data_IF_293998573933
#
_entry.id   IF_293998573933
#
_cell.length_a   1.000
_cell.length_b   1.000
_cell.length_c   1.000
_cell.angle_alpha   90.00
_cell.angle_beta   90.00
_cell.angle_gamma   90.00
#
_symmetry.space_group_name_H-M   'P 1'
#
loop_
_entity.id
_entity.type
_entity.pdbx_description
1 polymer ?
#
# COMPACT_ATOMS: atom_id res chain seq x y z
N UNK A 1 29.16 -4.32 37.78
CA UNK A 1 28.70 -5.19 37.32
C UNK A 1 27.41 -5.59 38.49
N UNK A 2 26.27 -4.88 38.70
CA UNK A 2 25.45 -5.35 39.29
C UNK A 2 23.93 -6.75 39.38
N UNK A 3 23.61 -7.32 40.41
CA UNK A 3 23.59 -8.19 40.58
C UNK A 3 21.75 -8.54 39.53
N UNK A 4 21.58 -7.45 38.51
CA UNK A 4 20.61 -7.37 37.82
C UNK A 4 20.24 -8.22 36.59
N UNK A 5 21.83 -8.41 36.19
CA UNK A 5 21.78 -8.91 34.82
C UNK A 5 21.92 -10.60 34.90
N UNK A 6 22.04 -11.03 35.88
CA UNK A 6 21.64 -12.69 36.19
C UNK A 6 20.21 -13.48 36.36
N UNK A 7 18.78 -12.89 36.15
CA UNK A 7 18.04 -13.11 36.02
C UNK A 7 16.97 -13.47 34.89
N UNK A 8 17.43 -13.03 33.97
CA UNK A 8 16.87 -12.53 32.70
C UNK A 8 17.49 -13.92 31.48
N UNK A 9 17.95 -14.99 32.09
CA UNK A 9 17.66 -16.33 31.12
C UNK A 9 17.30 -17.40 31.74
N UNK A 10 15.90 -16.99 32.08
CA UNK A 10 15.32 -18.11 31.89
C UNK A 10 14.39 -18.73 30.94
N UNK A 11 14.94 -20.34 29.95
CA UNK A 11 14.67 -20.57 29.32
C UNK A 11 13.62 -20.55 28.81
N UNK A 12 13.71 -20.45 27.44
CA UNK A 12 12.90 -20.60 26.37
C UNK A 12 12.60 -21.78 25.70
N UNK A 13 12.72 -23.22 26.17
CA UNK A 13 12.72 -24.03 25.98
C UNK A 13 10.94 -24.87 26.23
N UNK A 14 10.39 -24.36 27.69
CA UNK A 14 9.86 -24.88 28.16
C UNK A 14 8.17 -24.54 27.74
N UNK A 15 8.34 -23.43 26.60
CA UNK A 15 7.06 -23.01 25.65
C UNK A 15 6.44 -23.46 24.90
N UNK A 16 7.57 -24.60 24.34
CA UNK A 16 6.86 -24.99 23.11
C UNK A 16 6.33 -26.53 22.86
N UNK A 17 6.56 -27.05 24.58
CA UNK A 17 5.76 -28.17 25.03
C UNK A 17 4.32 -28.34 25.40
N UNK A 18 4.33 -26.93 25.44
CA UNK A 18 2.68 -27.13 25.99
C UNK A 18 1.38 -26.60 24.89
N UNK A 19 1.77 -26.03 23.70
CA UNK A 19 1.22 -26.12 22.62
C UNK A 19 0.96 -26.99 21.92
N UNK A 20 1.63 -28.05 21.52
CA UNK A 20 1.30 -29.46 20.85
C UNK A 20 0.63 -30.37 21.40
N UNK A 21 0.09 -30.31 22.94
CA UNK A 21 -0.63 -31.41 23.57
C UNK A 21 -1.75 -30.45 23.92
N UNK A 22 -2.17 -29.42 23.76
CA UNK A 22 -3.53 -28.86 24.12
C UNK A 22 -4.28 -28.88 22.48
N UNK A 23 -3.75 -29.02 21.22
CA UNK A 23 -4.64 -29.31 20.07
C UNK A 23 -4.71 -30.98 19.71
N UNK A 24 -4.16 -31.80 20.81
CA UNK A 24 -4.38 -33.17 19.95
C UNK A 24 -5.96 -33.93 21.00
N UNK A 25 -5.66 -32.83 22.25
CA UNK A 25 -7.05 -33.21 22.98
C UNK A 25 -8.26 -33.09 22.81
N UNK A 26 -8.35 -32.06 21.88
CA UNK A 26 -9.52 -30.79 21.72
C UNK A 26 -10.31 -31.42 20.31
N UNK A 27 -9.56 -32.27 19.63
CA UNK A 27 -10.31 -33.23 18.23
C UNK A 27 -10.77 -34.34 18.41
N UNK A 28 -10.66 -34.91 19.88
CA UNK A 28 -12.37 -35.95 19.96
C UNK A 28 -13.12 -36.08 20.42
N UNK A 29 -13.81 -35.39 20.65
CA UNK A 29 -14.65 -35.01 21.18
C UNK A 29 -15.93 -33.94 20.88
N UNK A 30 -15.97 -33.55 19.44
CA UNK A 30 -16.73 -33.11 18.88
C UNK A 30 -17.24 -33.46 17.70
N UNK A 31 -16.77 -34.81 17.28
CA UNK A 31 -17.54 -35.45 16.32
C UNK A 31 -18.81 -36.83 16.38
N UNK A 32 -19.46 -36.49 17.53
CA UNK A 32 -20.70 -37.68 17.87
C UNK A 32 -21.37 -36.52 18.14
N UNK A 33 -21.36 -35.12 18.82
CA UNK A 33 -22.28 -34.68 19.01
C UNK A 33 -23.33 -33.48 17.74
N UNK A 34 -22.84 -33.77 16.12
CA UNK A 34 -23.44 -32.97 15.37
C UNK A 34 -24.21 -33.23 14.30
N UNK A 35 -24.36 -34.98 14.75
CA UNK A 35 -24.86 -35.44 13.31
C UNK A 35 -25.96 -35.62 13.73
N UNK A 36 -27.03 -35.13 14.21
CA UNK A 36 -28.90 -35.15 14.13
C UNK A 36 -29.58 -34.50 14.60
N UNK A 37 -28.76 -32.97 13.40
CA UNK A 37 -29.82 -32.21 13.34
C UNK A 37 -29.94 -31.14 12.03
N UNK A 38 -29.42 -31.86 11.01
CA UNK A 38 -29.63 -31.33 9.62
C UNK A 38 -31.08 -32.12 8.78
N UNK A 39 -32.08 -31.61 9.37
CA UNK A 39 -33.69 -31.86 8.79
C UNK A 39 -33.57 -31.29 7.47
N UNK A 40 -33.94 -31.97 6.53
CA UNK A 40 -34.11 -32.34 5.21
C UNK A 40 -35.40 -30.86 5.05
N UNK A 41 -34.51 -29.57 4.78
CA UNK A 41 -35.09 -28.32 4.13
C UNK A 41 -34.61 -28.33 2.50
N UNK A 42 -35.98 -28.10 2.26
CA UNK A 42 -36.21 -27.96 0.60
C UNK A 42 -36.04 -26.26 0.54
N UNK A 43 -35.00 -25.93 -0.70
CA UNK A 43 -34.85 -24.68 -0.76
C UNK A 43 -33.63 -23.86 -0.64
N UNK A 44 -32.49 -24.33 -0.87
CA UNK A 44 -31.57 -23.64 -1.30
C UNK A 44 -30.50 -23.79 -2.89
N UNK A 45 -31.28 -23.16 -3.35
CA UNK A 45 -30.75 -22.95 -5.11
C UNK A 45 -31.19 -21.54 -5.62
N UNK A 46 -30.23 -20.66 -4.38
CA UNK A 46 -30.23 -19.55 -4.97
C UNK A 46 -28.29 -19.67 -4.22
N UNK A 47 -27.72 -20.12 -5.31
CA UNK A 47 -26.19 -19.34 -5.17
C UNK A 47 -26.12 -17.89 -5.72
N UNK A 48 -26.23 -17.43 -4.35
CA UNK A 48 -25.52 -15.89 -4.90
C UNK A 48 -24.00 -15.53 -5.66
N UNK A 49 -24.39 -15.99 -7.47
CA UNK A 49 -23.43 -15.40 -8.04
C UNK A 49 -22.49 -14.73 -7.51
N UNK A 50 -21.38 -15.18 -7.26
CA UNK A 50 -19.92 -14.03 -6.91
C UNK A 50 -20.40 -12.96 -8.02
N UNK A 51 -20.39 -11.79 -8.16
CA UNK A 51 -20.18 -10.52 -8.89
C UNK A 51 -19.78 -11.16 -10.23
N UNK A 52 -20.32 -10.73 -11.10
CA UNK A 52 -19.30 -11.25 -12.29
C UNK A 52 -18.15 -10.73 -12.45
N UNK A 53 -17.30 -11.10 -12.61
CA UNK A 53 -15.59 -10.23 -13.19
C UNK A 53 -16.05 -9.33 -14.66
N UNK A 54 -16.43 -8.50 -14.02
CA UNK A 54 -16.93 -7.31 -15.19
C UNK A 54 -18.59 -7.19 -14.98
N UNK A 55 -19.19 -6.23 -14.52
CA UNK A 55 -19.93 -5.17 -14.77
C UNK A 55 -18.76 -4.17 -15.18
N UNK A 56 -18.69 -4.15 -16.29
CA UNK A 56 -17.87 -2.61 -17.02
C UNK A 56 -17.92 -1.42 -16.04
N UNK A 57 -17.19 -1.48 -15.15
CA UNK A 57 -16.59 -0.37 -14.54
C UNK A 57 -17.14 0.89 -15.30
N UNK A 58 -17.77 1.69 -15.24
CA UNK A 58 -18.32 2.73 -16.27
C UNK A 58 -16.94 4.01 -15.78
N UNK A 59 -16.17 3.81 -15.10
CA UNK A 59 -15.23 5.01 -15.03
C UNK A 59 -14.01 3.98 -14.86
N UNK A 60 -13.05 4.62 -14.85
CA UNK A 60 -11.18 4.23 -15.21
C UNK A 60 -10.88 3.69 -13.60
N UNK A 61 -10.33 2.33 -13.29
CA UNK A 61 -9.83 2.15 -12.42
C UNK A 61 -8.12 2.52 -12.39
N UNK A 62 -6.97 2.94 -11.72
CA UNK A 62 -6.04 3.37 -11.49
C UNK A 62 -5.76 2.92 -10.21
N UNK A 63 -4.80 1.83 -9.54
CA UNK A 63 -3.76 1.86 -8.67
C UNK A 63 -3.25 2.57 -8.43
N UNK A 64 -2.71 3.36 -7.31
CA UNK A 64 -1.80 4.52 -6.86
C UNK A 64 -0.43 3.74 -6.22
N UNK A 65 -0.23 2.26 -5.79
CA UNK A 65 0.14 2.15 -5.31
C UNK A 65 1.02 0.58 -5.59
N UNK A 66 1.97 0.82 -6.32
CA UNK A 66 2.76 -1.06 -6.96
C UNK A 66 4.15 -0.77 -6.81
N UNK A 67 4.56 -1.52 -6.00
CA UNK A 67 6.32 -1.63 -6.00
C UNK A 67 6.96 -3.24 -7.13
N UNK A 68 7.74 -2.76 -8.44
CA UNK A 68 8.13 -2.98 -9.30
C UNK A 68 9.93 -3.12 -9.34
N UNK A 69 10.69 -3.79 -9.75
CA UNK A 69 11.81 -4.42 -10.08
C UNK A 69 12.80 -5.88 -9.22
N UNK A 70 13.79 -5.34 -9.13
CA UNK A 70 14.88 -6.11 -8.45
C UNK A 70 15.92 -4.97 -7.53
N UNK A 71 15.79 -5.83 -6.08
CA UNK A 71 16.19 -5.33 -5.01
C UNK A 71 17.92 -5.73 -5.49
N UNK A 72 18.79 -4.41 -4.86
CA UNK A 72 19.85 -4.57 -4.67
C UNK A 72 20.53 -4.25 -3.71
N UNK A 73 19.82 -5.26 -2.53
CA UNK A 73 20.25 -4.67 -1.09
C UNK A 73 21.72 -5.50 -0.62
N UNK A 74 22.68 -4.82 -0.04
CA UNK A 74 23.97 -5.16 0.04
C UNK A 74 23.66 -5.98 1.52
N UNK A 75 24.04 -7.71 1.28
CA UNK A 75 24.15 -8.44 2.81
C UNK A 75 22.74 -8.95 2.99
N UNK A 76 21.43 -8.92 2.32
CA UNK A 76 20.24 -9.82 2.20
C UNK A 76 20.84 -11.23 1.97
N UNK A 77 20.94 -12.09 2.15
CA UNK A 77 20.57 -13.43 1.94
C UNK A 77 19.62 -13.78 1.18
N UNK A 78 18.99 -14.25 -0.25
CA UNK A 78 17.84 -14.42 -0.66
C UNK A 78 16.84 -15.69 0.33
N UNK A 79 17.40 -16.19 1.06
CA UNK A 79 16.91 -17.38 2.50
C UNK A 79 16.14 -15.97 3.46
N UNK A 80 16.77 -14.82 3.73
CA UNK A 80 15.87 -13.91 4.79
C UNK A 80 15.25 -12.74 4.68
N UNK A 81 14.82 -12.48 2.93
CA UNK A 81 14.58 -11.80 2.41
C UNK A 81 12.87 -12.09 1.95
N UNK A 82 11.94 -11.56 2.02
CA UNK A 82 11.00 -11.47 1.40
C UNK A 82 10.85 -11.86 0.28
N UNK A 83 10.20 -12.71 -0.67
CA UNK A 83 9.76 -12.48 -2.42
C UNK A 83 9.91 -11.49 -2.64
N UNK A 84 9.08 -10.92 -2.49
CA UNK A 84 8.78 -9.45 -2.60
C UNK A 84 9.65 -8.07 -2.89
N UNK A 85 10.41 -8.84 -1.44
CA UNK A 85 11.39 -7.70 -1.36
C UNK A 85 12.80 -7.66 -2.59
N UNK A 86 12.98 -8.75 -2.81
CA UNK A 86 13.78 -9.38 -4.14
C UNK A 86 13.24 -9.02 -5.27
N UNK A 87 12.16 -9.73 -5.83
CA UNK A 87 12.05 -9.43 -7.33
C UNK A 87 10.36 -8.97 -7.36
N UNK A 88 9.76 -7.97 -7.77
CA UNK A 88 8.88 -7.49 -8.31
C UNK A 88 8.34 -7.51 -9.42
N UNK A 89 7.90 -8.82 -10.36
CA UNK A 89 7.92 -8.74 -12.11
C UNK A 89 6.88 -8.01 -12.14
N UNK A 90 7.28 -6.64 -13.29
CA UNK A 90 6.32 -5.68 -14.03
C UNK A 90 4.94 -6.73 -14.52
N UNK A 91 5.21 -8.23 -15.30
CA UNK A 91 4.83 -8.62 -16.27
C UNK A 91 3.64 -9.89 -15.43
N UNK A 92 3.98 -9.72 -14.10
CA UNK A 92 3.02 -10.75 -13.04
C UNK A 92 2.12 -9.59 -12.45
N UNK A 93 2.36 -8.49 -12.27
CA UNK A 93 1.79 -6.98 -11.80
C UNK A 93 0.77 -7.04 -12.77
N UNK A 94 1.11 -6.58 -14.04
CA UNK A 94 0.21 -6.64 -15.36
C UNK A 94 -0.85 -7.45 -15.67
N UNK A 95 -0.70 -8.55 -15.39
CA UNK A 95 -1.32 -9.96 -15.18
C UNK A 95 -2.57 -9.57 -14.52
N UNK A 96 -2.36 -9.74 -13.28
CA UNK A 96 -3.16 -9.26 -11.89
C UNK A 96 -3.72 -7.99 -12.01
N UNK A 97 -3.15 -7.25 -12.32
CA UNK A 97 -4.05 -5.99 -12.82
C UNK A 97 -5.22 -6.08 -14.25
N UNK A 98 -4.58 -6.77 -15.15
CA UNK A 98 -5.84 -7.10 -15.72
C UNK A 98 -6.98 -8.09 -15.73
N UNK A 99 -6.87 -9.18 -14.84
CA UNK A 99 -7.95 -9.89 -14.31
C UNK A 99 -8.33 -8.96 -12.89
N UNK A 100 -7.92 -8.03 -12.69
CA UNK A 100 -8.45 -7.43 -11.20
C UNK A 100 -9.92 -5.92 -12.02
N UNK A 101 -9.09 -5.83 -13.01
CA UNK A 101 -10.11 -4.44 -14.07
C UNK A 101 -9.28 -3.45 -14.34
N UNK A 102 -8.19 -3.47 -13.60
CA UNK A 102 -7.34 -2.18 -13.37
C UNK A 102 -6.95 -1.40 -14.22
N UNK A 103 -7.49 -0.82 -15.02
CA UNK A 103 -6.86 -0.16 -15.96
C UNK A 103 -5.25 0.76 -16.26
N UNK A 104 -4.61 1.38 -15.05
CA UNK A 104 -3.46 1.29 -14.65
C UNK A 104 -3.16 1.37 -13.53
N UNK A 105 -1.35 1.27 -13.54
CA UNK A 105 -1.21 0.95 -11.89
C UNK A 105 0.17 2.05 -12.23
N UNK A 106 -0.20 2.63 -10.96
CA UNK A 106 1.39 3.48 -10.68
C UNK A 106 2.32 2.66 -10.24
N UNK A 107 3.52 2.72 -10.45
CA UNK A 107 4.64 1.56 -10.22
C UNK A 107 5.81 2.73 -9.83
N UNK A 108 6.77 2.08 -8.33
CA UNK A 108 7.60 2.71 -8.37
C UNK A 108 8.62 1.35 -7.96
N UNK A 109 9.75 1.74 -7.94
CA UNK A 109 11.18 0.66 -7.42
C UNK A 109 10.99 0.25 -5.92
N UNK A 110 10.58 -0.63 -5.82
CA UNK A 110 11.06 -2.18 -4.34
C UNK A 110 12.34 -1.15 -4.22
N UNK A 111 12.62 -1.54 -2.55
CA UNK A 111 13.90 -1.45 -1.79
C UNK A 111 15.27 -1.66 -2.25
N UNK A 112 15.63 -0.40 -2.63
CA UNK A 112 17.23 -0.57 -3.43
C UNK A 112 18.29 0.18 -2.89
N UNK A 113 19.56 -0.10 -3.35
CA UNK A 113 20.99 0.69 -2.62
C UNK A 113 21.07 2.05 -3.79
N UNK A 114 20.67 1.82 -4.95
CA UNK A 114 20.71 2.74 -6.25
C UNK A 114 18.91 2.98 -7.15
N UNK A 115 18.61 4.21 -6.40
CA UNK A 115 17.45 4.45 -6.71
C UNK A 115 17.53 5.55 -8.00
N UNK A 116 18.81 6.20 -8.20
CA UNK A 116 19.36 5.98 -9.65
C UNK A 116 18.15 5.33 -10.99
N UNK A 117 19.49 4.12 -10.90
CA UNK A 117 19.20 3.15 -11.52
C UNK A 117 17.52 2.37 -11.41
N UNK A 118 17.65 2.34 -10.34
CA UNK A 118 15.72 1.69 -10.23
C UNK A 118 14.99 2.45 -10.86
N UNK A 119 15.00 3.83 -10.60
CA UNK A 119 13.72 4.84 -11.48
C UNK A 119 14.33 5.14 -12.54
N UNK A 120 15.23 4.84 -13.60
CA UNK A 120 15.33 4.72 -15.03
C UNK A 120 14.55 3.72 -15.48
N UNK A 121 14.66 2.33 -14.53
CA UNK A 121 14.34 1.08 -15.16
C UNK A 121 13.12 0.95 -15.10
N UNK A 122 12.37 1.90 -13.92
CA UNK A 122 10.54 2.05 -13.82
C UNK A 122 10.13 3.05 -14.89
N UNK A 123 10.84 4.13 -15.44
CA UNK A 123 11.14 5.04 -16.21
C UNK A 123 10.42 3.98 -18.13
N UNK A 124 11.98 3.50 -18.05
CA UNK A 124 11.70 2.43 -19.12
C UNK A 124 10.54 1.42 -18.73
N UNK A 125 9.96 0.97 -18.14
CA UNK A 125 8.87 0.15 -18.25
C UNK A 125 7.50 1.32 -18.19
N UNK A 126 7.57 2.04 -17.99
CA UNK A 126 6.24 3.03 -18.47
C UNK A 126 6.22 3.14 -19.62
N UNK A 127 7.29 3.53 -20.30
CA UNK A 127 8.15 3.67 -21.83
C UNK A 127 7.45 2.09 -22.36
N UNK A 128 7.51 1.25 -21.89
CA UNK A 128 7.17 -0.12 -22.69
C UNK A 128 5.75 -0.30 -22.51
N UNK A 129 5.67 -0.01 -21.33
CA UNK A 129 3.32 -0.21 -21.12
C UNK A 129 2.54 1.15 -20.91
N UNK A 130 2.71 1.97 -21.98
CA UNK A 130 2.52 3.42 -21.42
C UNK A 130 1.17 3.47 -21.34
N UNK A 131 0.37 2.85 -21.76
CA UNK A 131 -0.96 2.38 -21.70
C UNK A 131 -1.09 2.06 -20.12
N UNK A 132 -0.46 0.94 -19.74
CA UNK A 132 -0.63 0.73 -18.31
C UNK A 132 -0.19 1.03 -16.82
N UNK A 133 0.83 1.47 -17.23
CA UNK A 133 1.75 2.26 -16.04
C UNK A 133 1.89 3.76 -16.46
N UNK A 134 2.37 4.31 -14.94
CA UNK A 134 3.08 5.22 -14.69
C UNK A 134 3.68 5.02 -13.96
N UNK A 135 4.74 6.00 -14.07
CA UNK A 135 6.52 5.62 -12.74
C UNK A 135 6.22 6.93 -11.64
N UNK A 136 6.53 6.42 -10.40
CA UNK A 136 6.89 7.75 -9.23
C UNK A 136 8.58 6.90 -9.27
N UNK A 137 8.80 8.18 -8.87
CA UNK A 137 10.61 7.96 -8.12
C UNK A 137 10.66 7.77 -6.98
N UNK A 138 11.99 7.44 -6.62
CA UNK A 138 11.65 6.37 -5.22
C UNK A 138 13.34 6.83 -4.84
N UNK A 139 13.27 7.63 -3.39
CA UNK A 139 14.52 8.02 -3.04
C UNK A 139 14.63 7.88 -1.40
N UNK A 140 15.89 7.93 -1.09
CA UNK A 140 15.66 7.70 0.80
C UNK A 140 17.10 8.67 1.33
N UNK A 141 16.40 9.80 2.05
CA UNK A 141 16.86 11.00 2.40
C UNK A 141 18.37 10.63 3.74
N UNK A 142 17.73 9.38 3.77
CA UNK A 142 19.07 8.92 4.86
C UNK A 142 20.18 8.13 4.44
N UNK A 143 19.81 7.29 2.81
CA UNK A 143 21.41 6.37 2.63
C UNK A 143 21.53 7.62 0.89
N UNK A 144 21.20 8.27 0.75
CA UNK A 144 21.65 9.07 -0.24
C UNK A 144 22.50 10.50 -0.54
N UNK A 145 23.46 10.85 -1.10
CA UNK A 145 24.37 11.79 -1.11
C UNK A 145 23.22 13.40 -0.88
N UNK A 146 23.15 14.05 0.34
CA UNK A 146 22.94 15.63 0.24
C UNK A 146 22.93 15.88 -0.66
N UNK A 147 22.41 16.86 -0.93
CA UNK A 147 22.29 17.58 -2.76
C UNK A 147 22.49 17.45 -3.84
N UNK A 148 22.36 15.69 -3.97
CA UNK A 148 22.18 15.39 -5.22
C UNK A 148 20.74 14.76 -5.65
N UNK A 149 20.09 14.62 -4.62
CA UNK A 149 18.45 13.99 -4.85
C UNK A 149 17.41 15.08 -6.08
N UNK A 150 17.93 16.42 -5.28
CA UNK A 150 16.87 17.34 -6.20
C UNK A 150 17.33 17.60 -7.47
N UNK A 151 18.41 17.18 -8.01
CA UNK A 151 18.92 17.13 -9.44
C UNK A 151 18.31 16.16 -10.46
N UNK A 152 18.63 14.71 -9.25
CA UNK A 152 17.63 13.74 -9.52
C UNK A 152 16.42 13.53 -10.20
N UNK A 153 15.60 14.17 -9.12
CA UNK A 153 14.38 14.28 -9.04
C UNK A 153 14.04 15.10 -10.02
N UNK A 154 14.38 16.17 -10.59
CA UNK A 154 14.56 16.86 -11.73
C UNK A 154 14.46 16.19 -12.92
N UNK A 155 15.46 15.62 -12.82
CA UNK A 155 15.66 14.56 -14.64
C UNK A 155 14.59 13.98 -14.32
N UNK A 156 14.72 13.32 -13.21
CA UNK A 156 13.27 11.91 -13.25
C UNK A 156 11.48 12.16 -13.65
N UNK A 157 11.75 13.50 -13.36
CA UNK A 157 10.13 13.99 -13.72
C UNK A 157 10.45 14.38 -14.71
N UNK A 158 11.20 15.79 -15.35
CA UNK A 158 11.41 16.55 -16.46
C UNK A 158 11.58 15.32 -17.85
N UNK A 159 12.83 14.65 -17.92
CA UNK A 159 13.15 14.32 -19.10
C UNK A 159 12.82 12.69 -18.71
N UNK A 160 13.03 11.77 -17.88
CA UNK A 160 12.37 10.46 -18.11
C UNK A 160 11.17 10.24 -17.92
N UNK A 161 10.08 11.37 -17.32
CA UNK A 161 8.65 11.72 -17.14
C UNK A 161 7.80 10.94 -16.08
N UNK A 162 8.84 10.20 -15.00
CA UNK A 162 8.09 10.33 -13.87
C UNK A 162 6.67 10.94 -13.23
N UNK A 163 5.78 10.86 -12.72
CA UNK A 163 4.85 11.64 -12.44
C UNK A 163 4.64 12.27 -10.74
N UNK A 164 5.64 11.23 -9.74
CA UNK A 164 5.54 11.66 -8.11
C UNK A 164 6.68 10.81 -7.76
N UNK A 165 6.70 11.24 -6.39
CA UNK A 165 7.74 10.70 -5.42
C UNK A 165 6.91 9.50 -4.30
N UNK A 166 7.69 8.37 -4.09
CA UNK A 166 7.74 7.62 -3.20
C UNK A 166 8.60 7.46 -2.13
N UNK A 167 8.72 7.32 -0.81
CA UNK A 167 9.50 7.54 0.30
C UNK A 167 8.85 6.40 1.64
N UNK A 168 10.04 5.73 1.83
CA UNK A 168 9.86 4.94 2.85
C UNK A 168 11.24 5.63 4.37
N UNK A 169 11.36 6.70 3.79
CA UNK A 169 12.28 7.50 5.02
C UNK A 169 11.58 9.03 5.04
N UNK A 170 11.93 9.82 6.25
CA UNK A 170 11.41 10.59 6.60
C UNK A 170 12.13 11.82 5.59
N UNK A 171 11.05 12.37 4.94
CA UNK A 171 11.67 13.21 3.76
C UNK A 171 12.49 14.77 4.40
N UNK A 172 13.33 15.07 3.90
CA UNK A 172 14.46 16.24 3.98
C UNK A 172 13.64 17.11 2.96
N UNK A 173 14.18 18.55 3.85
CA UNK A 173 13.52 19.82 3.25
C UNK A 173 14.26 19.42 1.60
N UNK A 174 15.39 19.14 1.43
CA UNK A 174 15.83 19.44 0.01
C UNK A 174 14.81 18.94 -1.06
N UNK A 175 14.66 17.36 -0.66
CA UNK A 175 13.31 16.28 -1.17
C UNK A 175 11.92 17.44 -1.22
N UNK A 176 11.40 17.63 -0.07
CA UNK A 176 10.14 18.39 -0.04
C UNK A 176 10.40 19.73 -1.30
N UNK A 177 11.36 20.41 -1.01
CA UNK A 177 11.33 21.30 -1.44
C UNK A 177 11.45 21.17 -3.43
N UNK A 178 12.05 20.51 -3.58
CA UNK A 178 12.06 19.62 -5.06
C UNK A 178 10.52 19.27 -5.13
N UNK A 179 10.05 18.13 -4.61
CA UNK A 179 8.80 17.69 -4.78
C UNK A 179 7.72 19.11 -4.78
N UNK A 180 7.49 20.57 -4.03
CA UNK A 180 6.61 21.51 -4.22
C UNK A 180 7.53 22.04 -5.59
N UNK A 181 8.64 22.25 -5.88
CA UNK A 181 9.11 22.74 -7.23
C UNK A 181 8.76 22.30 -8.51
N UNK A 182 8.54 20.78 -8.19
CA UNK A 182 7.95 20.08 -9.28
C UNK A 182 6.38 19.92 -9.52
N UNK A 183 5.33 19.98 -8.60
CA UNK A 183 4.48 20.32 -8.67
C UNK A 183 3.75 18.49 -8.81
N UNK A 184 4.54 17.78 -7.83
CA UNK A 184 4.00 16.80 -7.72
C UNK A 184 3.69 15.85 -6.40
N UNK A 185 2.88 15.18 -6.49
CA UNK A 185 2.49 14.19 -4.89
C UNK A 185 3.74 13.40 -4.64
N UNK A 186 3.41 13.68 -3.07
CA UNK A 186 4.50 12.47 -2.36
C UNK A 186 3.65 11.40 -1.51
N UNK A 187 3.90 10.32 -2.06
CA UNK A 187 3.23 9.19 -1.17
C UNK A 187 4.74 8.58 -0.44
N UNK A 188 4.28 9.03 1.06
CA UNK A 188 5.07 8.60 2.02
C UNK A 188 5.17 7.56 3.16
N UNK A 189 5.00 6.54 3.51
CA UNK A 189 5.11 5.53 4.36
C UNK A 189 6.34 5.62 5.31
N UNK A 190 5.59 6.30 6.16
CA UNK A 190 5.83 6.70 7.83
C UNK A 190 6.47 5.48 8.50
N UNK A 191 6.35 4.35 8.15
CA UNK A 191 6.32 3.05 9.10
C UNK A 191 5.74 2.76 10.22
N UNK A 192 4.00 2.82 10.71
CA UNK A 192 3.48 3.65 11.45
C UNK A 192 3.72 4.93 12.35
N UNK A 193 4.16 5.58 11.78
CA UNK A 193 4.46 7.29 12.86
C UNK A 193 3.97 8.08 11.76
N UNK A 194 2.18 8.64 11.75
CA UNK A 194 1.81 9.13 10.85
C UNK A 194 1.60 10.55 11.72
N UNK A 195 1.88 10.01 12.55
CA UNK A 195 2.22 12.14 13.15
C UNK A 195 3.61 12.66 13.00
N UNK A 196 4.66 11.98 12.28
CA UNK A 196 5.79 12.69 11.65
C UNK A 196 4.85 13.64 10.00
N UNK A 197 3.76 13.37 9.76
CA UNK A 197 3.15 14.07 8.62
C UNK A 197 3.60 15.21 8.94
N UNK A 198 2.93 15.89 10.48
CA UNK A 198 2.23 17.00 10.95
C UNK A 198 3.97 18.20 10.90
N UNK A 199 5.26 17.87 11.01
CA UNK A 199 6.28 18.24 10.66
C UNK A 199 6.18 18.82 9.66
N UNK A 200 5.53 18.34 8.57
CA UNK A 200 5.58 19.12 6.83
C UNK A 200 4.41 19.47 6.24
N UNK A 201 3.27 19.00 6.88
CA UNK A 201 1.95 19.53 6.27
C UNK A 201 1.70 20.85 6.36
N UNK A 202 2.02 21.62 7.10
CA UNK A 202 1.62 22.74 7.65
C UNK A 202 2.69 23.69 6.68
N UNK A 203 3.81 23.46 6.34
CA UNK A 203 4.62 24.44 5.61
C UNK A 203 4.69 24.03 4.39
N UNK A 204 4.21 22.88 3.67
CA UNK A 204 4.04 22.62 1.99
C UNK A 204 2.28 22.32 1.94
N UNK A 205 1.63 23.54 2.09
CA UNK A 205 0.24 23.33 1.83
C UNK A 205 0.05 23.02 0.07
N UNK A 206 0.72 23.04 -0.68
CA UNK A 206 0.71 22.67 -2.30
C UNK A 206 1.05 21.50 -2.69
N UNK A 207 1.74 20.78 -1.95
CA UNK A 207 2.50 19.12 -2.10
C UNK A 207 1.33 18.29 -1.17
N UNK A 208 0.80 17.78 -2.54
CA UNK A 208 -0.47 16.67 -1.77
C UNK A 208 0.46 15.55 -1.58
N UNK A 209 0.13 15.38 -0.36
CA UNK A 209 0.84 14.11 0.69
C UNK A 209 -0.32 12.61 0.34
N UNK A 210 0.58 11.78 0.39
CA UNK A 210 -0.30 10.46 0.13
C UNK A 210 0.46 9.20 1.45
N UNK A 211 -0.81 9.30 2.30
CA UNK A 211 -0.30 8.00 3.91
C UNK A 211 -0.75 7.11 3.26
N UNK A 212 -0.33 5.75 2.80
CA UNK A 212 -0.48 4.24 1.99
C UNK A 212 -1.36 3.57 3.73
N UNK A 213 -1.91 2.63 3.34
CA UNK A 213 -2.22 1.83 4.26
C UNK A 213 -3.06 2.20 5.34
N UNK A 214 -4.06 3.49 5.27
CA UNK A 214 -4.38 4.57 5.63
C UNK A 214 -3.50 4.97 7.29
N UNK A 215 -2.35 4.76 6.57
CA UNK A 215 -0.93 4.96 8.18
C UNK A 215 -0.60 3.96 8.66
N UNK A 216 -1.26 2.97 8.72
CA UNK A 216 -0.69 1.04 9.27
C UNK A 216 -0.63 0.61 8.81
N UNK A 217 0.41 0.37 8.35
CA UNK A 217 1.18 -0.81 6.99
C UNK A 217 0.78 -2.38 7.79
N UNK A 218 0.00 -3.08 7.13
CA UNK A 218 -0.70 -4.26 7.01
C UNK A 218 -0.57 -4.53 8.97
N UNK A 219 -0.79 -3.88 10.15
CA UNK A 219 -0.46 -3.62 10.77
C UNK A 219 -2.41 -4.15 11.87
N UNK A 220 -2.33 -4.11 12.66
CA UNK A 220 -3.47 -4.29 13.55
C UNK A 220 -3.39 -2.68 14.44
N UNK A 221 -2.76 -1.90 14.51
CA UNK A 221 -2.97 -0.72 15.18
C UNK A 221 -3.65 0.40 14.70
N UNK A 222 -5.11 0.02 15.22
CA UNK A 222 -5.96 0.66 14.80
C UNK A 222 -5.96 2.38 15.04
N UNK A 223 -4.52 2.44 16.19
CA UNK A 223 -4.51 4.27 16.79
C UNK A 223 -4.12 4.60 15.15
N UNK A 224 -3.24 4.18 14.93
CA UNK A 224 -2.78 4.85 13.68
C UNK A 224 -3.81 5.47 12.42
N UNK A 225 -4.74 4.28 12.39
CA UNK A 225 -5.55 4.65 11.69
C UNK A 225 -6.55 6.10 11.71
N UNK A 226 -6.92 6.02 13.24
CA UNK A 226 -7.47 6.99 13.65
C UNK A 226 -6.55 8.03 13.30
N UNK A 227 -5.67 8.31 13.82
CA UNK A 227 -4.79 9.44 13.86
C UNK A 227 -4.82 9.91 12.52
N UNK A 228 -4.59 9.06 11.28
CA UNK A 228 -4.67 9.05 10.04
C UNK A 228 -6.20 10.26 9.61
N UNK A 229 -7.13 9.90 10.08
CA UNK A 229 -8.38 10.29 9.60
C UNK A 229 -8.44 11.16 10.27
N UNK A 230 -7.95 11.78 11.45
CA UNK A 230 -7.93 13.00 11.89
C UNK A 230 -7.20 13.62 11.14
N UNK A 231 -5.91 13.45 10.79
CA UNK A 231 -5.30 14.32 10.12
C UNK A 231 -5.62 14.56 8.63
N UNK A 232 -5.92 13.48 8.23
CA UNK A 232 -7.47 14.08 6.76
C UNK A 232 -7.98 15.06 7.01
N UNK A 233 -8.94 15.00 8.21
CA UNK A 233 -9.85 16.17 8.34
C UNK A 233 -9.25 17.60 9.19
N UNK A 234 -7.93 17.31 9.13
CA UNK A 234 -7.65 18.85 9.25
C UNK A 234 -6.74 19.43 8.34
N UNK A 235 -6.06 18.30 7.00
CA UNK A 235 -5.37 18.83 6.38
C UNK A 235 -5.88 18.40 5.23
N UNK A 236 -6.50 19.46 4.16
CA UNK A 236 -6.64 18.84 2.95
C UNK A 236 -6.02 18.45 1.84
N UNK A 237 -4.73 18.90 1.66
CA UNK A 237 -3.26 18.38 0.87
C UNK A 237 -3.20 16.55 1.84
N UNK A 238 -3.78 16.48 2.31
CA UNK A 238 -3.36 14.62 3.12
C UNK A 238 -4.23 13.75 2.32
N UNK A 239 -3.87 12.92 1.81
CA UNK A 239 -4.63 12.05 1.49
C UNK A 239 -4.35 10.68 2.11
N UNK A 240 -5.28 9.22 1.51
CA UNK A 240 -4.85 8.38 1.86
C UNK A 240 -5.28 7.26 0.98
N UNK A 241 -4.51 6.15 1.33
CA UNK A 241 -4.75 5.15 0.05
C UNK A 241 -5.39 3.98 0.99
N UNK A 242 -5.85 2.83 0.21
CA UNK A 242 -6.94 1.50 1.06
C UNK A 242 -5.61 0.22 0.65
N UNK A 243 -4.88 0.60 0.36
CA UNK A 243 -3.41 -0.49 0.28
C UNK A 243 -3.40 -1.59 1.50
N UNK A 244 -3.48 -2.30 1.00
CA UNK A 244 -3.17 -3.43 2.53
C UNK A 244 -3.82 -2.80 4.01
N UNK A 245 -5.12 -2.54 4.16
CA UNK A 245 -5.79 -2.32 5.25
C UNK A 245 -6.26 -3.11 5.93
N UNK A 246 -5.95 -4.06 6.54
CA UNK A 246 -6.15 -5.16 6.83
C UNK A 246 -7.90 -4.83 8.14
N UNK A 247 -7.92 -4.09 8.99
CA UNK A 247 -9.07 -3.77 9.61
C UNK A 247 -9.72 -2.79 8.71
N UNK A 248 -10.64 -3.37 7.97
CA UNK A 248 -12.03 -3.15 7.06
C UNK A 248 -13.02 -1.94 7.64
N UNK A 249 -12.84 -2.10 9.36
CA UNK A 249 -14.02 -1.63 9.47
C UNK A 249 -13.21 -0.07 10.00
N UNK A 250 -12.09 0.33 9.89
CA UNK A 250 -11.24 1.54 9.41
C UNK A 250 -11.39 2.39 8.60
N UNK A 251 -11.10 1.53 7.33
CA UNK A 251 -11.07 1.50 6.19
C UNK A 251 -12.94 1.97 5.47
N UNK A 252 -13.61 1.71 6.38
CA UNK A 252 -15.17 1.68 6.17
C UNK A 252 -15.39 3.66 6.58
N UNK A 253 -14.74 3.65 8.22
CA UNK A 253 -14.69 5.02 8.60
C UNK A 253 -14.32 5.76 8.18
N UNK A 254 -13.14 5.95 7.56
CA UNK A 254 -12.60 6.51 6.53
C UNK A 254 -13.54 7.08 5.52
N UNK A 255 -13.87 5.96 4.73
CA UNK A 255 -15.02 6.44 3.61
C UNK A 255 -16.31 7.46 4.38
N UNK A 256 -16.22 6.66 5.32
CA UNK A 256 -17.73 7.59 6.20
C UNK A 256 -17.61 8.83 6.20
N UNK A 257 -16.36 9.54 6.86
CA UNK A 257 -16.20 10.41 7.80
C UNK A 257 -15.09 11.10 7.01
N UNK A 258 -14.48 11.28 5.67
CA UNK A 258 -13.84 12.11 5.01
C UNK A 258 -14.50 12.45 4.07
N UNK A 259 -13.81 13.53 2.79
CA UNK A 259 -14.43 13.65 1.54
C UNK A 259 -13.48 12.52 0.35
N UNK A 260 -14.79 12.10 -0.14
CA UNK A 260 -14.03 10.91 -1.25
C UNK A 260 -12.32 11.82 -1.98
N UNK A 261 -12.76 12.90 -2.02
CA UNK A 261 -11.04 12.99 -2.87
C UNK A 261 -10.46 13.16 -2.05
N UNK A 262 -10.39 12.58 -0.84
CA UNK A 262 -9.16 12.36 -0.37
C UNK A 262 -8.99 10.73 0.03
N UNK A 263 -9.35 10.07 -0.67
CA UNK A 263 -9.12 8.41 -0.63
C UNK A 263 -8.61 8.07 -1.63
N UNK A 264 -7.65 6.93 -2.25
CA UNK A 264 -7.34 6.39 -3.48
C UNK A 264 -7.51 5.54 -3.05
N UNK A 265 -7.37 4.16 -4.26
CA UNK A 265 -7.26 3.41 -4.37
C UNK A 265 -5.59 2.96 -4.69
N UNK A 266 -5.50 2.44 -3.65
CA UNK A 266 -3.68 1.33 -3.95
C UNK A 266 -4.34 -0.11 -3.52
N UNK A 267 -2.48 -0.77 -4.07
CA UNK A 267 -3.25 -2.31 -3.99
C UNK A 267 -1.47 -2.89 -2.68
N UNK A 268 -1.15 -2.27 -3.06
CA UNK A 268 0.88 -2.49 -2.37
C UNK A 268 1.01 -3.89 -2.97
N UNK A 269 0.70 -4.19 -4.44
CA UNK A 269 1.14 -5.16 -5.37
C UNK A 269 3.09 -5.12 -5.21
N UNK A 270 3.98 -6.45 -5.37
CA UNK A 270 3.33 -7.53 -5.08
C UNK A 270 3.05 -7.97 -3.78
N UNK A 271 3.63 -7.31 -2.67
CA UNK A 271 2.90 -7.59 -1.30
C UNK A 271 1.79 -7.88 -1.16
N UNK A 272 0.55 -7.37 -1.46
CA UNK A 272 -0.83 -7.88 -1.61
C UNK A 272 -0.97 -7.63 -2.89
N UNK A 273 -1.72 -8.92 -3.45
CA UNK A 273 -2.26 -9.46 -4.73
C UNK A 273 -3.51 -8.30 -4.81
N UNK A 274 -3.48 -7.65 -5.97
CA UNK A 274 -4.46 -6.39 -6.37
C UNK A 274 -5.87 -6.73 -6.41
N UNK A 275 -5.69 -8.21 -6.48
CA UNK A 275 -7.32 -8.45 -7.10
C UNK A 275 -8.21 -9.00 -5.83
N UNK A 276 -7.01 -8.74 -4.35
CA UNK A 276 -7.87 -8.82 -3.49
C UNK A 276 -8.43 -7.77 -2.68
N UNK A 277 -7.18 -6.50 -2.89
CA UNK A 277 -7.53 -5.30 -2.74
C UNK A 277 -8.83 -4.77 -3.50
N UNK A 278 -8.83 -4.83 -4.91
CA UNK A 278 -9.78 -4.42 -6.20
C UNK A 278 -11.45 -5.34 -5.23
N UNK A 279 -11.12 -6.61 -4.76
CA UNK A 279 -12.61 -7.35 -4.31
C UNK A 279 -12.84 -6.53 -2.92
N UNK A 280 -11.84 -6.62 -2.04
CA UNK A 280 -12.19 -5.58 -1.04
C UNK A 280 -13.14 -4.69 -1.57
N UNK A 281 -12.83 -3.36 -1.60
CA UNK A 281 -13.26 -2.09 -2.50
C UNK A 281 -14.28 -2.77 -2.76
N UNK A 282 -14.56 -3.43 -3.85
CA UNK A 282 -16.20 -4.32 -4.70
C UNK A 282 -17.12 -4.87 -3.22
N UNK A 283 -16.65 -5.31 -2.07
CA UNK A 283 -17.28 -5.53 -1.13
C UNK A 283 -18.37 -4.72 -0.38
N UNK A 284 -17.13 -3.70 -0.12
CA UNK A 284 -17.87 -2.34 0.37
C UNK A 284 -18.72 -1.56 -0.60
N UNK A 285 -19.31 -1.84 -1.63
CA UNK A 285 -20.36 -1.62 -2.06
C UNK A 285 -20.78 0.31 -2.28
N UNK A 286 -19.50 0.84 -2.57
CA UNK A 286 -19.47 2.52 -2.77
C UNK A 286 -20.63 2.65 -3.23
N UNK A 287 -21.30 3.83 -3.23
CA UNK A 287 -21.98 4.98 -4.24
C UNK A 287 -21.14 5.31 -5.24
N UNK A 288 -21.70 4.92 -6.49
CA UNK A 288 -20.89 4.85 -8.13
C UNK A 288 -19.83 6.58 -8.08
N UNK A 289 -20.56 7.46 -7.58
CA UNK A 289 -19.58 9.08 -7.36
C UNK A 289 -18.64 8.54 -6.20
N UNK A 290 -18.50 8.19 -5.20
CA UNK A 290 -17.44 8.15 -4.43
C UNK A 290 -16.57 6.90 -5.48
N UNK A 291 -16.83 5.73 -5.66
CA UNK A 291 -16.57 4.90 -6.17
C UNK A 291 -15.66 5.05 -7.79
N UNK A 292 -16.04 6.07 -8.40
CA UNK A 292 -15.23 6.74 -9.54
C UNK A 292 -14.26 7.89 -8.92
N UNK A 293 -14.11 8.45 -7.55
CA UNK A 293 -13.35 9.36 -6.97
C UNK A 293 -12.36 8.52 -6.10
N UNK A 294 -12.52 7.43 -5.76
CA UNK A 294 -11.46 6.81 -4.87
C UNK A 294 -10.70 5.68 -5.52
N UNK A 295 -11.46 4.99 -7.23
CA UNK A 295 -11.07 3.47 -7.80
C UNK A 295 -10.00 4.59 -8.83
N UNK A 296 -9.97 5.72 -9.33
CA UNK A 296 -9.41 6.40 -10.13
C UNK A 296 -9.29 8.03 -10.22
N UNK A 297 -10.48 8.65 -10.16
CA UNK A 297 -10.61 9.64 -10.54
C UNK A 297 -9.42 10.45 -9.50
N UNK A 298 -9.09 10.74 -8.69
CA UNK A 298 -8.60 11.77 -7.46
C UNK A 298 -6.67 11.17 -7.55
N UNK A 299 -6.52 9.98 -8.15
CA UNK A 299 -4.90 9.77 -8.19
C UNK A 299 -5.01 10.68 -9.58
N UNK A 300 -5.52 10.46 -10.90
CA UNK A 300 -5.35 11.69 -11.96
C UNK A 300 -5.76 13.02 -11.72
N UNK A 301 -6.73 13.40 -11.06
CA UNK A 301 -6.57 14.77 -10.45
C UNK A 301 -5.28 14.93 -9.71
N UNK A 302 -4.54 14.45 -9.00
CA UNK A 302 -3.33 14.80 -8.58
C UNK A 302 -2.44 14.89 -9.32
N UNK A 303 -2.25 13.88 -10.15
CA UNK A 303 -1.39 13.79 -11.38
C UNK A 303 -1.67 14.88 -12.51
N UNK A 304 -2.62 15.50 -12.41
CA UNK A 304 -2.94 16.96 -13.52
C UNK A 304 -3.53 16.38 -14.58
N UNK A 305 -3.71 15.30 -14.78
CA UNK A 305 -4.55 14.66 -16.03
C UNK A 305 -3.53 14.02 -16.61
N UNK A 306 -2.26 13.80 -16.51
CA UNK A 306 -1.18 13.49 -17.14
C UNK A 306 -0.37 11.91 -17.19
N UNK A 307 -1.52 11.13 -16.79
CA UNK A 307 -1.30 9.50 -16.92
C UNK A 307 -2.46 8.86 -18.29
#
# INVERSE_FOLDING_TARGET
MSLLQKELKMDSRKINTSRRTFLAASGALVAEGMAARWGKGSGMNERSELPSQRDSAEYRIIDCHAHVGISRQPGTTEELSAPWDTVADAEIILQHAEEAGIDKTIIFPINNINYKQANEDIARMCQRYPKRFAGFCRHDAETEERGTIRAMMFHEIRDLGLRGLKLHTQPSGEILDAARDLGIPVLYDSNQHVELFEEFLPFYPTINFIAPHLGSDQSDDWREHLLTIDLAKRYRNFHIDTAAVVLTEYLEKAIRELPAEQILFGSDEPEIDCRLEMYKLRVLNLPKEKAELICGGNIERLLGGRI
#
